data_IF_757525691217
#
_entry.id   IF_757525691217
#
_cell.length_a   1.000
_cell.length_b   1.000
_cell.length_c   1.000
_cell.angle_alpha   90.00
_cell.angle_beta   90.00
_cell.angle_gamma   90.00
#
_symmetry.space_group_name_H-M   'P 1'
#
loop_
_entity.id
_entity.type
_entity.pdbx_description
1 polymer ?
#
# COMPACT_ATOMS: atom_id res chain seq x y z
N UNK A 1 -51.22 10.96 48.92
CA UNK A 1 -50.66 11.19 47.81
C UNK A 1 -50.96 11.48 46.34
N UNK A 2 -50.51 13.13 45.38
CA UNK A 2 -51.20 13.00 44.33
C UNK A 2 -49.89 11.65 43.54
N UNK A 3 -50.41 10.30 42.37
CA UNK A 3 -49.47 10.11 41.60
C UNK A 3 -49.40 10.67 39.80
N UNK A 4 -48.55 10.82 40.00
CA UNK A 4 -48.19 11.57 38.30
C UNK A 4 -49.11 10.28 37.33
N UNK A 5 -50.07 11.11 36.19
CA UNK A 5 -50.74 9.93 35.38
C UNK A 5 -50.04 9.42 34.53
N UNK A 6 -48.68 9.94 34.35
CA UNK A 6 -47.97 8.81 33.67
C UNK A 6 -46.20 8.43 34.43
N UNK A 7 -45.91 7.44 34.34
CA UNK A 7 -44.78 6.89 34.59
C UNK A 7 -44.17 6.37 33.30
N UNK A 8 -42.67 6.53 33.69
CA UNK A 8 -41.50 5.75 32.48
C UNK A 8 -40.82 4.71 33.15
N UNK A 9 -41.22 3.57 32.26
CA UNK A 9 -41.03 1.86 32.50
C UNK A 9 -40.27 1.52 31.38
N UNK A 10 -39.04 0.87 31.78
CA UNK A 10 -38.16 -0.01 30.35
C UNK A 10 -38.86 -0.77 29.97
N UNK A 11 -38.51 -0.99 28.80
CA UNK A 11 -39.24 -1.69 27.75
C UNK A 11 -38.14 -2.72 27.64
N UNK A 12 -38.87 -3.93 27.53
CA UNK A 12 -37.19 -5.37 27.14
C UNK A 12 -38.09 -5.93 26.13
N UNK A 13 -36.74 -6.62 24.98
CA UNK A 13 -37.09 -7.19 23.85
C UNK A 13 -37.44 -8.46 24.27
N UNK A 14 -37.72 -9.90 23.33
CA UNK A 14 -37.84 -11.06 23.69
C UNK A 14 -36.91 -11.52 24.64
N UNK A 15 -35.88 -11.09 24.34
CA UNK A 15 -34.60 -11.67 24.94
C UNK A 15 -34.20 -11.08 26.54
N UNK A 16 -35.11 -10.06 26.64
CA UNK A 16 -34.66 -9.40 28.73
C UNK A 16 -33.89 -7.99 28.19
N UNK A 17 -33.46 -8.05 26.73
CA UNK A 17 -32.29 -6.78 26.50
C UNK A 17 -33.40 -5.06 26.22
N UNK A 18 -32.79 -4.62 27.20
CA UNK A 18 -33.12 -3.11 27.17
C UNK A 18 -33.30 -2.55 25.96
N UNK A 19 -34.42 -1.68 25.45
CA UNK A 19 -34.51 -1.32 23.95
C UNK A 19 -34.84 0.48 24.08
N UNK A 20 -35.53 0.29 25.32
CA UNK A 20 -36.14 2.36 25.32
C UNK A 20 -36.65 2.18 26.66
N UNK A 21 -37.50 3.19 26.91
CA UNK A 21 -38.52 3.70 27.83
C UNK A 21 -39.66 4.06 27.25
N UNK A 22 -40.80 3.19 27.88
CA UNK A 22 -41.96 3.80 27.70
C UNK A 22 -43.04 4.15 28.86
N UNK A 23 -44.20 4.52 28.12
CA UNK A 23 -45.00 5.14 29.29
C UNK A 23 -46.17 4.11 29.49
N UNK A 24 -46.29 3.60 30.85
CA UNK A 24 -46.75 3.34 31.71
C UNK A 24 -48.23 4.10 32.98
N UNK A 25 -49.30 4.25 32.18
CA UNK A 25 -50.83 5.29 32.44
C UNK A 25 -51.00 4.46 33.95
N UNK A 26 -51.68 5.92 34.88
CA UNK A 26 -52.12 5.55 36.15
C UNK A 26 -53.32 4.76 35.57
N UNK A 27 -53.26 3.42 36.86
CA UNK A 27 -54.92 2.77 36.78
C UNK A 27 -56.07 3.92 37.12
N UNK A 28 -57.00 4.08 36.29
CA UNK A 28 -57.98 4.88 36.77
C UNK A 28 -59.02 3.95 38.06
N UNK A 29 -58.49 2.63 38.44
CA UNK A 29 -59.80 2.40 39.42
C UNK A 29 -58.46 2.14 40.64
N UNK A 30 -57.62 2.24 40.61
CA UNK A 30 -56.67 1.82 41.21
C UNK A 30 -55.66 3.36 42.37
N UNK A 31 -55.84 4.56 41.17
CA UNK A 31 -55.26 5.47 41.52
C UNK A 31 -54.63 6.60 43.26
N UNK A 32 -55.51 5.94 43.87
CA UNK A 32 -55.35 5.91 45.36
C UNK A 32 -54.12 5.19 45.86
N UNK A 33 -53.86 4.03 45.05
CA UNK A 33 -52.93 3.23 45.62
C UNK A 33 -51.79 3.20 44.54
N UNK A 34 -51.46 3.94 43.53
CA UNK A 34 -50.47 4.63 42.66
C UNK A 34 -49.87 2.97 41.68
N UNK A 35 -50.76 2.46 41.15
CA UNK A 35 -50.74 1.49 40.72
C UNK A 35 -51.00 1.85 38.93
N UNK A 36 -49.73 1.20 38.32
CA UNK A 36 -49.82 1.73 36.83
C UNK A 36 -50.29 0.61 36.19
N UNK A 37 -50.75 0.52 34.84
CA UNK A 37 -50.95 -0.42 34.02
C UNK A 37 -49.74 -0.39 32.63
N UNK A 38 -49.02 -1.69 33.33
CA UNK A 38 -47.71 -1.90 32.66
C UNK A 38 -47.82 -2.48 30.94
N UNK A 39 -47.24 -2.08 30.27
CA UNK A 39 -47.35 -2.23 29.02
C UNK A 39 -46.49 -3.62 28.61
N UNK A 40 -46.69 -4.26 27.88
CA UNK A 40 -46.27 -6.30 27.56
C UNK A 40 -44.83 -6.00 27.49
N UNK A 41 -44.14 -6.46 28.24
CA UNK A 41 -42.67 -6.26 28.44
C UNK A 41 -41.95 -5.38 28.95
N UNK A 42 -42.74 -4.29 29.74
CA UNK A 42 -41.96 -3.36 30.46
C UNK A 42 -41.76 -3.78 32.15
N UNK A 43 -40.77 -3.27 32.55
CA UNK A 43 -40.06 -3.62 33.95
C UNK A 43 -40.39 -1.87 34.42
N UNK A 44 -40.30 -1.88 36.06
CA UNK A 44 -40.51 -0.95 36.58
C UNK A 44 -39.50 -0.78 37.74
N UNK A 45 -38.31 -0.42 36.61
CA UNK A 45 -36.76 -0.52 37.06
C UNK A 45 -36.05 0.80 36.73
N UNK A 46 -35.04 1.61 37.48
CA UNK A 46 -34.17 2.50 36.81
C UNK A 46 -33.39 2.11 35.65
N UNK A 47 -33.38 2.35 34.43
CA UNK A 47 -32.92 2.57 33.13
C UNK A 47 -31.63 1.78 33.87
N UNK A 48 -31.16 1.06 32.51
CA UNK A 48 -29.63 0.89 33.17
C UNK A 48 -28.47 1.91 32.09
N UNK A 49 -27.28 2.44 32.93
CA UNK A 49 -26.43 3.60 32.53
C UNK A 49 -26.17 2.87 30.94
N UNK A 50 -25.60 3.83 30.08
CA UNK A 50 -25.57 3.52 29.05
C UNK A 50 -23.73 3.77 28.84
N UNK A 51 -23.44 1.95 28.27
CA UNK A 51 -21.92 1.25 28.45
C UNK A 51 -22.07 1.18 26.85
N UNK A 52 -21.04 2.02 26.73
CA UNK A 52 -20.89 1.46 24.94
C UNK A 52 -20.01 0.12 24.74
N UNK A 53 -20.31 -0.43 23.84
CA UNK A 53 -20.46 -1.88 23.42
C UNK A 53 -20.75 -2.71 24.30
N UNK A 54 -21.66 -2.67 24.76
CA UNK A 54 -22.98 -2.90 25.81
C UNK A 54 -23.95 -3.23 25.53
N UNK A 55 -25.21 -3.88 25.58
CA UNK A 55 -26.12 -3.77 26.07
C UNK A 55 -26.51 -4.54 27.35
N UNK A 56 -27.62 -4.04 27.96
CA UNK A 56 -28.25 -4.67 29.53
C UNK A 56 -29.16 -5.34 29.17
N UNK A 57 -29.07 -6.50 30.14
CA UNK A 57 -30.12 -7.39 30.08
C UNK A 57 -30.59 -7.48 31.20
N UNK A 58 -31.92 -7.39 31.58
CA UNK A 58 -32.50 -7.72 32.64
C UNK A 58 -32.53 -9.48 33.15
N UNK A 59 -32.28 -9.48 34.42
CA UNK A 59 -32.10 -10.40 35.11
C UNK A 59 -33.26 -11.03 36.10
N UNK A 60 -34.10 -10.13 36.45
CA UNK A 60 -35.64 -9.98 37.43
C UNK A 60 -34.97 -9.09 38.26
N UNK A 61 -33.74 -9.21 39.09
CA UNK A 61 -33.03 -8.41 40.10
C UNK A 61 -32.13 -6.98 39.60
N UNK A 62 -31.55 -7.43 39.02
CA UNK A 62 -30.70 -6.59 38.45
C UNK A 62 -30.17 -6.14 36.74
N UNK A 63 -29.38 -5.25 36.52
CA UNK A 63 -29.11 -5.08 34.88
C UNK A 63 -27.50 -6.39 35.11
N UNK A 64 -27.10 -6.61 33.75
CA UNK A 64 -26.33 -7.40 33.53
C UNK A 64 -25.70 -6.91 32.48
N UNK A 65 -24.94 -6.34 32.30
CA UNK A 65 -24.07 -5.94 30.89
C UNK A 65 -23.38 -7.13 30.26
N UNK A 66 -23.98 -7.55 28.95
CA UNK A 66 -23.13 -8.32 27.72
C UNK A 66 -23.04 -7.28 26.94
N UNK A 67 -21.72 -8.08 26.14
CA UNK A 67 -20.88 -7.37 25.45
C UNK A 67 -21.76 -7.23 23.77
N UNK A 68 -21.45 -6.43 22.93
CA UNK A 68 -22.35 -6.24 21.97
C UNK A 68 -21.15 -5.98 20.79
N UNK A 69 -20.86 -6.85 20.20
CA UNK A 69 -19.94 -6.73 19.06
C UNK A 69 -20.59 -6.87 17.83
N UNK A 70 -22.54 -7.09 18.07
CA UNK A 70 -22.80 -7.19 16.55
C UNK A 70 -22.44 -6.13 15.18
N UNK A 71 -22.26 -7.09 14.29
CA UNK A 71 -22.04 -5.69 13.24
C UNK A 71 -20.08 -5.70 12.40
N UNK A 72 -19.65 -6.07 13.86
CA UNK A 72 -18.12 -6.05 13.80
C UNK A 72 -17.50 -7.11 13.35
N UNK A 73 -16.54 -6.79 12.37
CA UNK A 73 -15.74 -7.84 11.77
C UNK A 73 -14.44 -8.61 12.52
N UNK A 74 -14.42 -9.69 13.19
CA UNK A 74 -13.20 -10.13 13.33
C UNK A 74 -12.84 -11.53 12.86
N UNK A 75 -11.50 -11.71 12.95
CA UNK A 75 -10.65 -12.85 12.14
C UNK A 75 -10.41 -13.90 12.50
N UNK A 76 -10.10 -15.13 12.00
CA UNK A 76 -9.73 -16.48 12.77
C UNK A 76 -8.13 -16.21 13.15
N UNK A 77 -7.71 -16.40 14.30
CA UNK A 77 -6.49 -16.69 14.43
C UNK A 77 -5.50 -17.32 14.00
N UNK A 78 -5.97 -18.90 12.80
CA UNK A 78 -5.96 -19.87 12.33
C UNK A 78 -5.95 -19.50 10.77
N UNK A 79 -7.03 -19.06 10.33
CA UNK A 79 -7.01 -19.27 9.15
C UNK A 79 -7.42 -18.23 8.95
N UNK A 80 -7.07 -16.93 9.40
CA UNK A 80 -7.34 -15.03 9.01
C UNK A 80 -8.77 -14.65 8.21
N UNK A 81 -9.69 -15.93 8.08
CA UNK A 81 -10.85 -15.85 7.39
C UNK A 81 -11.39 -14.53 8.09
N UNK A 82 -12.13 -13.86 7.98
CA UNK A 82 -12.94 -13.04 8.36
C UNK A 82 -14.49 -13.37 8.80
N UNK A 83 -15.24 -12.82 9.94
CA UNK A 83 -16.46 -13.18 10.23
C UNK A 83 -17.25 -12.09 10.75
N UNK A 84 -18.29 -11.86 10.19
CA UNK A 84 -19.26 -10.33 11.11
C UNK A 84 -19.90 -10.99 12.06
N UNK A 85 -19.94 -10.42 13.35
CA UNK A 85 -20.33 -11.01 14.17
C UNK A 85 -22.11 -10.59 14.15
N UNK A 86 -22.91 -11.45 14.55
CA UNK A 86 -24.34 -11.64 13.97
C UNK A 86 -25.28 -11.84 15.36
N UNK A 87 -24.18 -11.98 16.67
CA UNK A 87 -24.67 -12.14 17.97
C UNK A 87 -24.22 -11.67 19.12
N UNK A 88 -25.22 -11.19 20.14
CA UNK A 88 -24.96 -10.69 21.45
C UNK A 88 -23.77 -11.67 22.17
N UNK A 89 -22.92 -10.79 23.17
CA UNK A 89 -22.11 -11.81 23.54
C UNK A 89 -20.30 -10.90 22.91
N UNK A 90 -19.85 -12.29 23.76
CA UNK A 90 -18.04 -12.05 23.71
C UNK A 90 -17.73 -12.60 22.38
N UNK A 91 -16.92 -11.95 22.07
CA UNK A 91 -15.73 -12.59 20.67
C UNK A 91 -15.96 -14.03 20.72
N UNK A 92 -16.35 -14.94 19.91
CA UNK A 92 -15.93 -16.45 19.68
C UNK A 92 -14.35 -16.57 19.66
N UNK A 93 -13.97 -17.51 20.71
CA UNK A 93 -12.66 -18.19 20.96
C UNK A 93 -12.12 -18.77 19.38
N UNK A 94 -11.05 -18.12 19.59
CA UNK A 94 -10.07 -18.67 18.11
C UNK A 94 -10.23 -17.19 16.79
N UNK A 95 -10.78 -16.53 17.40
CA UNK A 95 -11.35 -14.93 16.53
C UNK A 95 -10.51 -13.92 17.35
N UNK A 96 -9.89 -12.64 16.90
CA UNK A 96 -9.98 -11.42 17.05
C UNK A 96 -9.72 -10.18 16.09
N UNK A 97 -10.14 -8.98 17.03
CA UNK A 97 -10.66 -7.86 16.02
C UNK A 97 -8.92 -7.04 15.23
N UNK A 98 -7.88 -7.94 15.38
CA UNK A 98 -6.96 -7.34 15.07
C UNK A 98 -6.78 -8.07 13.34
N UNK A 99 -6.74 -7.11 12.55
CA UNK A 99 -6.38 -7.38 11.24
C UNK A 99 -5.45 -8.06 10.92
N UNK A 100 -5.52 -9.58 10.03
CA UNK A 100 -4.58 -10.45 9.54
C UNK A 100 -3.58 -9.70 8.51
N UNK A 101 -2.29 -9.96 8.56
CA UNK A 101 -1.34 -9.32 7.74
C UNK A 101 -1.14 -10.73 6.60
N UNK A 102 -0.76 -10.31 5.35
CA UNK A 102 -0.35 -11.71 4.43
C UNK A 102 0.41 -12.78 5.34
N UNK A 103 1.48 -12.02 5.52
CA UNK A 103 2.47 -12.87 5.85
C UNK A 103 2.92 -13.23 7.50
N UNK A 104 1.75 -12.09 7.97
CA UNK A 104 1.83 -12.72 9.99
C UNK A 104 1.67 -14.14 10.36
N UNK A 105 2.01 -13.89 11.61
CA UNK A 105 1.77 -15.63 12.17
C UNK A 105 0.98 -14.80 14.13
N UNK A 106 -0.33 -15.28 14.29
CA UNK A 106 -0.62 -15.23 15.66
C UNK A 106 0.36 -15.63 16.45
N UNK A 107 0.82 -14.77 17.52
CA UNK A 107 1.59 -15.14 18.57
C UNK A 107 0.83 -14.90 19.96
N UNK A 108 -0.46 -14.85 19.58
CA UNK A 108 -1.10 -15.13 21.08
C UNK A 108 -2.02 -13.84 21.20
N UNK A 109 -1.32 -12.50 20.83
CA UNK A 109 -1.65 -10.89 21.07
C UNK A 109 -1.63 -10.31 20.11
N UNK A 110 -1.17 -10.44 18.77
CA UNK A 110 -0.74 -9.97 17.99
C UNK A 110 -0.33 -10.87 16.30
N UNK A 111 -0.48 -10.25 14.83
CA UNK A 111 0.13 -10.73 14.09
C UNK A 111 1.66 -10.37 13.90
N UNK A 112 2.03 -11.50 13.97
CA UNK A 112 3.79 -11.06 14.11
C UNK A 112 4.49 -12.07 12.66
N UNK A 113 5.62 -11.30 12.31
CA UNK A 113 6.29 -12.30 11.27
C UNK A 113 7.41 -12.87 11.70
N UNK A 114 7.57 -14.26 11.49
CA UNK A 114 8.78 -14.96 12.23
C UNK A 114 9.64 -14.71 11.80
N UNK A 115 11.25 -14.77 12.63
CA UNK A 115 12.10 -14.16 11.84
C UNK A 115 12.63 -15.27 10.54
N UNK A 116 12.17 -16.28 10.33
CA UNK A 116 12.57 -17.31 9.43
C UNK A 116 11.73 -16.63 8.08
N UNK A 117 10.49 -16.46 8.61
CA UNK A 117 10.08 -15.36 7.09
C UNK A 117 10.31 -14.46 6.81
N UNK A 118 10.73 -13.57 7.69
CA UNK A 118 11.51 -11.96 7.77
C UNK A 118 12.32 -12.09 6.66
N UNK A 119 13.53 -13.34 7.16
CA UNK A 119 14.94 -13.34 6.80
C UNK A 119 14.33 -13.84 5.43
N UNK A 120 13.33 -14.76 5.32
CA UNK A 120 13.45 -15.43 3.44
C UNK A 120 12.93 -14.12 2.34
N UNK A 121 11.91 -12.92 3.42
CA UNK A 121 11.01 -12.26 2.41
C UNK A 121 11.64 -10.99 2.14
N UNK A 122 13.08 -10.99 3.14
CA UNK A 122 14.15 -9.52 2.46
C UNK A 122 14.78 -10.21 1.23
N UNK A 123 15.18 -11.79 1.19
CA UNK A 123 16.10 -12.43 0.84
C UNK A 123 15.44 -12.26 -0.89
N UNK A 124 14.21 -12.73 -0.92
CA UNK A 124 13.46 -12.59 -2.10
C UNK A 124 13.58 -11.39 -2.78
N UNK A 125 13.14 -10.59 -1.29
CA UNK A 125 12.87 -8.94 -2.10
C UNK A 125 13.68 -8.40 -2.57
N UNK A 126 15.22 -8.56 -1.97
CA UNK A 126 16.42 -8.38 -2.55
C UNK A 126 16.98 -8.81 -3.81
N UNK A 127 16.40 -10.52 -4.25
CA UNK A 127 16.94 -11.07 -5.19
C UNK A 127 15.89 -10.57 -6.42
N UNK A 128 14.56 -9.78 -6.70
CA UNK A 128 13.80 -9.38 -7.08
C UNK A 128 14.14 -8.52 -7.57
N UNK A 129 14.67 -7.46 -6.44
CA UNK A 129 15.05 -5.74 -6.92
C UNK A 129 16.00 -5.76 -7.72
N UNK A 130 17.13 -6.47 -7.34
CA UNK A 130 18.40 -7.11 -7.92
C UNK A 130 18.08 -6.89 -9.30
N UNK A 131 17.56 -8.21 -9.96
CA UNK A 131 16.76 -8.79 -11.20
C UNK A 131 16.50 -7.25 -11.81
N UNK A 132 15.09 -7.07 -11.53
CA UNK A 132 14.41 -5.75 -12.16
C UNK A 132 15.24 -4.45 -12.32
N UNK A 133 16.42 -4.45 -11.95
CA UNK A 133 17.55 -3.09 -11.91
C UNK A 133 18.17 -3.53 -13.45
N UNK A 134 18.95 -4.82 -13.23
CA UNK A 134 19.58 -5.59 -14.41
C UNK A 134 18.56 -5.87 -15.81
N UNK A 135 17.36 -5.89 -15.22
CA UNK A 135 16.47 -6.30 -16.50
C UNK A 135 16.06 -4.90 -16.86
N UNK A 136 15.89 -3.86 -16.14
CA UNK A 136 15.61 -2.38 -16.92
C UNK A 136 17.14 -1.78 -17.21
N UNK A 137 17.97 -1.91 -17.12
CA UNK A 137 19.17 -1.48 -17.87
C UNK A 137 19.38 -1.88 -19.11
N UNK A 138 19.28 -3.57 -19.26
CA UNK A 138 19.24 -4.35 -20.75
C UNK A 138 18.47 -3.84 -21.29
N UNK A 139 16.86 -3.60 -21.11
CA UNK A 139 15.65 -2.64 -21.82
C UNK A 139 16.33 -1.34 -22.49
N UNK A 140 17.29 -0.62 -21.38
CA UNK A 140 17.84 0.63 -21.87
C UNK A 140 18.80 0.72 -22.87
N UNK A 141 19.77 -0.48 -22.81
CA UNK A 141 20.98 -0.58 -23.26
C UNK A 141 20.41 -1.20 -25.03
N UNK A 142 19.63 -2.11 -24.87
CA UNK A 142 18.99 -2.66 -26.15
C UNK A 142 18.39 -1.30 -26.98
N UNK A 143 17.61 -0.13 -26.63
CA UNK A 143 17.26 0.83 -27.28
C UNK A 143 18.39 1.26 -28.03
N UNK A 144 19.65 1.93 -27.13
CA UNK A 144 20.71 2.97 -27.26
C UNK A 144 21.44 2.31 -28.04
N UNK A 145 21.88 0.66 -28.13
CA UNK A 145 22.51 0.25 -28.78
C UNK A 145 22.06 -0.39 -29.91
N UNK A 146 20.88 -0.31 -30.53
CA UNK A 146 20.26 -0.97 -31.90
C UNK A 146 21.15 -1.03 -33.25
N UNK A 147 22.10 -0.14 -32.68
CA UNK A 147 22.55 0.89 -34.40
C UNK A 147 24.44 0.69 -34.05
N UNK A 148 24.81 0.54 -33.02
CA UNK A 148 26.08 0.34 -32.78
C UNK A 148 26.83 0.11 -33.64
N UNK A 149 26.61 -0.30 -34.60
CA UNK A 149 28.46 -1.11 -35.53
C UNK A 149 28.03 -0.04 -36.41
N UNK A 150 26.79 0.67 -37.15
CA UNK A 150 26.53 1.98 -37.68
C UNK A 150 27.39 3.23 -36.94
N UNK A 151 26.85 3.79 -35.42
CA UNK A 151 27.63 4.60 -34.55
C UNK A 151 28.99 4.37 -34.79
N UNK A 152 29.67 3.39 -34.06
CA UNK A 152 30.53 3.37 -34.33
C UNK A 152 32.04 3.38 -35.84
N UNK A 153 31.29 3.27 -36.51
CA UNK A 153 31.94 3.33 -37.51
C UNK A 153 32.20 5.00 -38.30
N UNK A 154 29.92 5.49 -37.83
CA UNK A 154 30.31 6.90 -38.31
C UNK A 154 31.36 7.98 -37.58
N UNK A 155 31.52 7.35 -36.11
CA UNK A 155 32.01 7.95 -35.16
C UNK A 155 34.17 7.71 -35.95
N UNK A 156 34.36 7.08 -35.93
CA UNK A 156 35.74 6.75 -36.48
C UNK A 156 36.05 7.44 -37.86
N UNK A 157 35.01 7.12 -38.18
CA UNK A 157 35.34 8.08 -39.97
C UNK A 157 35.43 9.61 -39.56
N UNK A 158 34.47 10.10 -38.78
CA UNK A 158 34.47 11.84 -37.90
C UNK A 158 35.79 12.11 -36.99
N UNK A 159 36.10 11.09 -36.59
CA UNK A 159 37.64 10.88 -35.68
C UNK A 159 39.13 11.10 -37.00
N UNK A 160 38.44 10.30 -37.74
CA UNK A 160 39.87 10.93 -38.71
C UNK A 160 39.71 11.82 -39.74
N UNK A 161 38.69 12.27 -40.12
CA UNK A 161 38.73 13.59 -41.19
C UNK A 161 38.87 15.03 -40.46
N UNK A 162 38.55 14.33 -38.85
CA UNK A 162 38.83 16.01 -37.76
C UNK A 162 40.13 15.74 -37.59
N UNK A 163 40.93 14.47 -37.55
CA UNK A 163 42.86 14.34 -36.92
C UNK A 163 43.69 15.04 -38.20
N UNK A 164 42.74 14.66 -39.05
CA UNK A 164 43.65 15.13 -41.13
C UNK A 164 42.91 17.04 -40.60
N UNK A 165 42.53 17.42 -39.71
CA UNK A 165 42.21 18.84 -39.97
C UNK A 165 41.06 19.43 -40.94
N UNK A 166 40.11 18.42 -41.19
CA UNK A 166 39.25 18.28 -42.28
C UNK A 166 39.24 18.83 -43.13
N UNK A 167 40.91 17.80 -43.75
CA UNK A 167 41.07 17.59 -45.75
C UNK A 167 41.22 16.72 -45.30
N UNK A 168 41.57 16.44 -47.24
CA UNK A 168 41.29 15.01 -47.68
C UNK A 168 40.34 14.44 -48.06
N UNK A 169 39.62 12.94 -48.19
CA UNK A 169 38.68 12.51 -49.01
C UNK A 169 37.88 12.27 -47.54
N UNK A 170 36.42 12.72 -47.31
CA UNK A 170 35.24 12.82 -46.65
C UNK A 170 34.98 11.65 -46.49
N UNK A 171 34.91 10.68 -45.49
CA UNK A 171 33.97 9.81 -45.85
C UNK A 171 32.36 10.08 -46.08
N UNK A 172 31.78 8.90 -46.69
CA UNK A 172 30.28 8.62 -47.52
C UNK A 172 29.59 8.80 -46.18
N UNK A 173 29.88 8.09 -44.80
CA UNK A 173 29.14 8.34 -43.52
C UNK A 173 28.74 10.09 -43.44
N UNK A 174 29.84 10.76 -43.58
CA UNK A 174 30.04 11.95 -43.28
C UNK A 174 29.05 12.92 -44.50
N UNK A 175 29.65 12.39 -45.69
CA UNK A 175 28.94 13.21 -46.60
C UNK A 175 27.61 12.97 -46.99
N UNK A 176 27.21 11.86 -46.57
CA UNK A 176 25.76 11.42 -46.58
C UNK A 176 24.62 12.27 -45.36
N UNK A 177 25.51 12.31 -44.27
CA UNK A 177 24.68 12.68 -43.19
C UNK A 177 24.36 14.37 -43.72
N UNK A 178 25.30 14.79 -43.84
CA UNK A 178 25.67 16.83 -44.16
C UNK A 178 24.77 16.48 -45.06
N UNK A 179 24.70 16.20 -46.38
CA UNK A 179 23.73 16.08 -47.34
C UNK A 179 22.04 16.42 -46.51
N UNK A 180 21.73 15.48 -46.16
CA UNK A 180 20.67 14.99 -45.51
C UNK A 180 19.98 16.35 -44.59
N UNK A 181 20.77 16.12 -43.47
CA UNK A 181 20.79 17.49 -42.46
C UNK A 181 20.78 19.12 -42.98
N UNK A 182 21.70 19.07 -44.25
CA UNK A 182 21.98 20.25 -45.20
C UNK A 182 22.91 21.12 -44.42
N UNK A 183 23.94 20.77 -43.64
CA UNK A 183 24.98 20.70 -43.22
C UNK A 183 26.11 21.11 -44.14
N UNK A 184 27.27 21.56 -44.13
CA UNK A 184 28.75 21.60 -44.37
C UNK A 184 29.53 20.45 -43.71
N UNK A 185 30.54 19.24 -44.33
CA UNK A 185 30.97 18.57 -43.72
C UNK A 185 31.35 18.81 -42.31
N UNK A 186 32.77 19.36 -42.21
CA UNK A 186 32.73 20.02 -41.13
C UNK A 186 32.17 19.85 -39.93
N UNK A 187 30.91 20.60 -39.85
CA UNK A 187 29.86 20.37 -38.91
C UNK A 187 28.98 18.95 -38.44
N UNK A 188 29.15 18.50 -39.66
CA UNK A 188 28.35 17.25 -39.58
C UNK A 188 29.44 16.23 -38.54
N UNK A 189 30.85 16.39 -39.25
CA UNK A 189 31.87 15.45 -38.55
C UNK A 189 31.72 16.15 -37.00
N UNK A 190 31.77 17.22 -36.35
CA UNK A 190 31.57 17.72 -35.24
C UNK A 190 30.49 17.11 -34.42
N UNK A 191 28.97 17.65 -35.28
CA UNK A 191 27.64 16.72 -34.55
C UNK A 191 27.99 15.65 -34.44
N UNK A 192 28.32 14.74 -35.18
CA UNK A 192 28.37 13.32 -34.86
C UNK A 192 29.52 12.60 -33.66
N UNK A 193 30.63 13.58 -33.50
CA UNK A 193 31.39 13.69 -32.56
C UNK A 193 30.89 13.80 -31.54
N UNK A 194 29.46 14.61 -31.15
CA UNK A 194 29.14 15.08 -30.14
C UNK A 194 27.88 14.30 -29.58
N UNK A 195 27.21 13.70 -30.66
CA UNK A 195 26.50 12.62 -30.40
C UNK A 195 26.80 11.47 -29.61
N UNK A 196 27.94 11.07 -30.44
CA UNK A 196 28.53 9.90 -30.02
C UNK A 196 28.84 9.89 -27.95
N UNK A 197 30.12 11.57 -28.26
CA UNK A 197 30.34 11.90 -26.70
C UNK A 197 29.16 12.24 -25.60
N UNK A 198 28.25 12.08 -26.14
CA UNK A 198 26.80 11.97 -25.48
C UNK A 198 26.32 10.70 -25.33
N UNK A 199 25.94 9.86 -25.97
CA UNK A 199 25.49 8.59 -25.88
C UNK A 199 26.57 7.64 -25.02
N UNK A 200 27.98 8.42 -25.40
CA UNK A 200 28.69 7.09 -24.46
C UNK A 200 28.55 7.62 -22.90
N UNK A 201 28.85 9.07 -22.56
CA UNK A 201 27.82 9.74 -20.75
C UNK A 201 26.78 9.14 -20.60
N UNK A 202 26.17 8.90 -21.44
CA UNK A 202 24.81 7.93 -20.75
C UNK A 202 24.92 7.11 -20.52
N UNK A 203 25.61 5.89 -21.24
CA UNK A 203 25.69 4.70 -21.16
C UNK A 203 27.07 4.39 -19.76
N UNK A 204 27.66 5.52 -19.58
CA UNK A 204 28.37 5.04 -18.41
C UNK A 204 27.33 5.57 -17.37
N UNK A 205 26.85 6.54 -16.97
CA UNK A 205 25.77 7.36 -16.05
C UNK A 205 24.74 5.79 -16.03
N UNK A 206 24.23 4.83 -17.28
CA UNK A 206 23.39 4.00 -16.85
C UNK A 206 24.01 2.87 -16.06
N UNK A 207 25.41 2.89 -16.41
CA UNK A 207 26.23 1.80 -15.56
C UNK A 207 26.70 1.85 -14.49
N UNK A 208 26.99 3.38 -14.14
CA UNK A 208 26.53 3.82 -12.97
C UNK A 208 25.50 3.28 -11.65
N UNK A 209 24.18 3.91 -12.30
CA UNK A 209 22.82 3.51 -11.75
C UNK A 209 22.94 2.33 -11.78
N UNK A 210 22.93 1.49 -12.88
CA UNK A 210 23.03 -0.21 -12.44
C UNK A 210 24.03 -1.34 -11.34
N UNK A 211 25.24 -0.13 -11.28
CA UNK A 211 25.79 -0.83 -9.78
C UNK A 211 25.55 -0.43 -8.45
N UNK A 212 24.33 1.01 -8.97
CA UNK A 212 23.78 0.85 -7.39
C UNK A 212 23.15 -0.56 -6.65
N UNK A 213 22.88 -1.74 -7.57
CA UNK A 213 22.25 -3.00 -7.02
C UNK A 213 22.68 -3.24 -5.95
N UNK A 214 23.90 -2.79 -5.48
CA UNK A 214 24.84 -3.28 -4.52
C UNK A 214 24.14 -2.60 -3.47
N UNK A 215 23.54 -1.22 -3.30
CA UNK A 215 23.13 -0.76 -1.98
C UNK A 215 22.07 -1.71 -1.91
N UNK A 216 21.36 -2.43 -2.51
CA UNK A 216 20.33 -3.40 -1.80
C UNK A 216 21.18 -4.48 -0.80
N UNK A 217 22.14 -5.01 -1.26
CA UNK A 217 22.97 -6.17 -0.59
C UNK A 217 23.53 -5.62 0.97
N UNK A 218 23.53 -4.25 0.90
CA UNK A 218 23.94 -4.03 2.32
C UNK A 218 23.32 -4.46 3.34
N UNK A 219 23.88 -5.15 4.78
CA UNK A 219 23.70 -5.50 5.49
C UNK A 219 22.29 -4.65 6.37
N UNK A 220 21.30 -5.16 7.40
CA UNK A 220 20.51 -4.39 8.08
C UNK A 220 19.56 -3.43 6.96
N UNK A 221 19.21 -3.67 6.06
CA UNK A 221 18.25 -3.21 5.14
C UNK A 221 16.97 -3.46 5.64
N UNK A 222 15.59 -2.73 6.19
CA UNK A 222 14.74 -3.38 5.83
C UNK A 222 13.72 -3.09 4.06
N UNK A 223 12.85 -3.55 4.45
CA UNK A 223 12.26 -3.73 2.94
C UNK A 223 11.70 -2.28 2.61
N UNK A 224 11.29 -1.75 3.32
CA UNK A 224 10.73 -0.27 2.83
C UNK A 224 12.57 0.49 1.83
N UNK A 225 13.33 0.61 3.02
CA UNK A 225 14.60 0.88 2.30
C UNK A 225 15.07 0.16 1.32
N UNK A 226 14.75 -0.90 1.32
CA UNK A 226 15.35 -1.59 -0.15
C UNK A 226 14.50 -1.09 -1.47
N UNK A 227 13.17 -1.08 -1.13
CA UNK A 227 12.19 -0.31 -2.20
C UNK A 227 12.85 0.72 -2.23
N UNK A 228 12.91 1.94 -1.38
CA UNK A 228 12.95 3.25 -1.68
C UNK A 228 14.15 3.67 -2.66
N UNK A 229 15.81 2.81 -2.68
CA UNK A 229 16.71 2.60 -3.28
C UNK A 229 16.30 2.10 -4.40
N UNK A 230 15.63 1.34 -4.94
CA UNK A 230 14.74 0.81 -6.07
C UNK A 230 14.89 2.02 -6.80
N UNK A 231 13.49 2.60 -6.25
CA UNK A 231 12.58 3.43 -7.18
C UNK A 231 13.53 4.78 -7.55
N UNK A 232 14.49 4.88 -6.46
CA UNK A 232 15.35 5.98 -7.10
C UNK A 232 16.25 5.34 -8.37
N UNK A 233 16.82 4.39 -8.47
CA UNK A 233 17.73 3.62 -9.17
C UNK A 233 16.76 3.93 -10.67
N UNK A 234 15.61 3.36 -10.70
CA UNK A 234 14.92 2.98 -11.66
C UNK A 234 14.34 4.51 -12.40
N UNK A 235 14.07 5.26 -11.24
CA UNK A 235 13.85 6.64 -11.58
C UNK A 235 15.28 7.75 -12.42
N UNK A 236 16.31 7.51 -11.75
CA UNK A 236 17.35 7.69 -12.35
C UNK A 236 17.79 7.06 -13.80
N UNK A 237 17.25 6.29 -13.96
CA UNK A 237 17.24 4.91 -15.25
C UNK A 237 16.45 5.79 -16.41
N UNK A 238 15.32 6.19 -15.99
CA UNK A 238 14.64 6.88 -16.85
C UNK A 238 14.56 7.86 -17.22
N UNK A 239 15.05 9.28 -16.08
CA UNK A 239 15.66 10.23 -16.41
C UNK A 239 16.56 10.52 -17.49
N UNK A 240 17.84 9.29 -17.78
CA UNK A 240 18.96 9.28 -18.67
C UNK A 240 18.50 8.49 -20.03
N UNK A 241 17.08 7.64 -20.10
CA UNK A 241 16.38 7.25 -21.00
C UNK A 241 15.66 8.33 -21.99
N UNK A 242 14.86 9.32 -21.20
CA UNK A 242 14.73 10.77 -21.41
C UNK A 242 15.17 11.87 -21.93
N UNK A 243 16.44 11.56 -21.51
CA UNK A 243 17.85 12.98 -21.82
C UNK A 243 18.04 12.16 -23.32
N UNK A 244 18.48 10.42 -23.43
CA UNK A 244 18.53 10.14 -24.74
C UNK A 244 17.36 10.71 -25.85
N UNK A 245 16.41 10.48 -25.78
CA UNK A 245 15.00 11.02 -26.78
C UNK A 245 15.50 12.16 -26.49
N UNK A 246 15.66 13.48 -26.00
CA UNK A 246 15.04 14.92 -26.07
C UNK A 246 16.65 15.17 -26.84
N UNK A 247 17.82 14.57 -27.08
CA UNK A 247 18.75 15.07 -27.06
C UNK A 247 19.18 14.33 -28.64
#
# INVERSE_FOLDING_TARGET
>A
MTYPLIKKVCQLDEKGIYVGQADADLSPEEAENGIYLMPAGCVDVTPPEDKKGFVAKWTGDNWEYIANHIGKTVYSIKTKASLVIDKIGDIPDGYTTITPTEQGEWDGNAWIISPEKQTALLAETQTRLIANIDEHAAKIYSTWTRFESEYRERQAAAEAFKAANYEGECSRYITDFALRARLDNKTATNLILTQAAGLEKLQMELANQRMRKYELIVPGLTLEQMQVTYDDIIKQMDNLMEAYQNG
#
